data_IF_760801105192
#
_entry.id   IF_760801105192
#
_cell.length_a   1.000
_cell.length_b   1.000
_cell.length_c   1.000
_cell.angle_alpha   90.00
_cell.angle_beta   90.00
_cell.angle_gamma   90.00
#
_symmetry.space_group_name_H-M   'P 1'
#
loop_
_entity.id
_entity.type
_entity.pdbx_description
1 polymer ?
#
# COMPACT_ATOMS: atom_id res chain seq x y z
N UNK A 1 7.95 -5.98 -13.43
CA UNK A 1 8.81 -6.05 -12.18
C UNK A 1 9.74 -7.30 -12.44
N UNK A 2 11.00 -7.06 -12.43
CA UNK A 2 12.18 -8.62 -11.96
C UNK A 2 12.57 -9.03 -11.08
N UNK A 3 12.47 -10.88 -11.09
CA UNK A 3 12.67 -11.21 -9.36
C UNK A 3 12.01 -11.16 -8.35
N UNK A 4 10.93 -10.24 -8.65
CA UNK A 4 9.86 -10.09 -7.04
C UNK A 4 10.31 -8.30 -6.99
N UNK A 5 11.16 -7.90 -6.85
CA UNK A 5 11.74 -6.54 -6.96
C UNK A 5 10.95 -5.46 -8.20
N UNK A 6 10.80 -4.15 -6.92
CA UNK A 6 10.07 -3.45 -7.85
C UNK A 6 11.02 -2.70 -9.03
N UNK A 7 10.77 -2.30 -10.25
CA UNK A 7 11.59 -1.90 -10.84
C UNK A 7 11.34 0.33 -11.54
N UNK A 8 12.09 0.63 -12.06
CA UNK A 8 11.53 2.11 -12.27
C UNK A 8 11.03 3.12 -11.68
N UNK A 9 11.66 2.64 -10.24
CA UNK A 9 11.72 3.59 -9.06
C UNK A 9 11.96 4.65 -8.82
N UNK A 10 13.06 5.37 -9.87
CA UNK A 10 13.94 6.61 -9.83
C UNK A 10 14.59 6.79 -8.95
N UNK A 11 15.32 6.46 -8.05
CA UNK A 11 15.51 6.73 -6.59
C UNK A 11 14.59 6.75 -5.35
N UNK A 12 13.06 7.00 -5.77
CA UNK A 12 12.39 6.83 -5.13
C UNK A 12 11.81 5.62 -4.24
N UNK A 13 12.25 5.96 -2.90
CA UNK A 13 12.10 5.09 -1.50
C UNK A 13 10.47 5.15 -1.05
N UNK A 14 9.96 6.12 -1.29
CA UNK A 14 8.62 6.15 -0.45
C UNK A 14 7.68 6.53 -1.84
N UNK A 15 6.38 5.35 -2.04
CA UNK A 15 5.34 5.86 -3.57
C UNK A 15 4.27 5.50 -2.74
N UNK A 16 3.32 5.78 -3.92
CA UNK A 16 1.70 5.21 -3.08
C UNK A 16 1.74 4.25 -4.15
N UNK A 17 0.43 2.93 -3.88
CA UNK A 17 0.59 2.32 -4.56
C UNK A 17 -1.49 1.93 -4.60
N UNK A 18 -1.68 1.57 -5.72
CA UNK A 18 -2.77 1.29 -5.87
C UNK A 18 -3.16 -0.97 -5.91
N UNK A 19 -3.32 -1.70 -6.07
CA UNK A 19 -3.86 -3.05 -6.68
C UNK A 19 -5.28 -2.94 -6.87
N UNK A 20 -5.88 -2.48 -8.39
CA UNK A 20 -6.54 -2.45 -8.68
C UNK A 20 -7.42 -4.12 -8.92
N UNK A 21 -8.97 -4.00 -8.78
CA UNK A 21 -9.56 -5.09 -9.20
C UNK A 21 -9.11 -6.18 -9.88
N UNK A 22 -8.15 -6.56 -10.73
CA UNK A 22 -7.26 -7.60 -11.45
C UNK A 22 -6.42 -7.38 -10.91
N UNK A 23 -6.26 -7.42 -9.92
CA UNK A 23 -4.57 -7.93 -9.16
C UNK A 23 -3.07 -7.09 -9.61
N UNK A 24 -3.94 -6.39 -10.74
CA UNK A 24 -2.87 -5.17 -11.34
C UNK A 24 -2.18 -4.33 -10.21
N UNK A 25 -1.12 -4.70 -10.02
CA UNK A 25 -0.24 -3.52 -8.91
C UNK A 25 0.25 -2.42 -9.72
N UNK A 26 -0.25 -0.91 -9.13
CA UNK A 26 0.21 0.44 -10.06
C UNK A 26 0.89 1.11 -9.13
N UNK A 27 2.07 1.85 -9.58
CA UNK A 27 2.67 2.83 -8.06
C UNK A 27 3.09 3.94 -8.84
N UNK A 28 2.86 4.89 -8.53
CA UNK A 28 3.07 6.48 -8.64
C UNK A 28 3.20 7.78 -7.26
N UNK A 29 3.05 8.37 -7.85
CA UNK A 29 2.36 10.17 -6.93
C UNK A 29 0.75 9.77 -6.98
N UNK A 30 0.12 10.12 -5.94
CA UNK A 30 -1.09 10.49 -5.71
C UNK A 30 -2.45 9.50 -6.01
N UNK A 31 -2.64 8.52 -5.10
CA UNK A 31 -3.70 7.56 -5.20
C UNK A 31 -5.01 8.02 -5.99
N UNK A 32 -5.01 9.24 -5.78
CA UNK A 32 -6.16 9.70 -7.01
C UNK A 32 -6.20 9.30 -8.76
N UNK A 33 -4.72 9.24 -8.54
CA UNK A 33 -4.45 9.26 -10.48
C UNK A 33 -4.09 7.57 -10.36
N UNK A 34 -4.05 6.98 -9.55
CA UNK A 34 -3.19 5.53 -9.64
C UNK A 34 -5.04 4.57 -9.82
N UNK A 35 -6.16 4.64 -9.25
CA UNK A 35 -7.06 4.16 -9.49
C UNK A 35 -8.22 4.55 -10.14
N UNK A 36 -8.08 5.71 -10.85
CA UNK A 36 -9.21 6.25 -11.49
C UNK A 36 -10.06 6.59 -10.79
N UNK A 37 -10.22 6.83 -9.93
CA UNK A 37 -11.82 6.94 -8.97
C UNK A 37 -12.59 5.35 -9.25
N UNK A 38 -11.99 4.54 -9.61
CA UNK A 38 -12.60 3.20 -9.39
C UNK A 38 -12.44 2.30 -7.85
N UNK A 39 -13.04 1.25 -7.48
CA UNK A 39 -12.53 0.81 -6.65
C UNK A 39 -11.61 -0.08 -6.66
N UNK A 40 -10.61 -0.41 -5.64
CA UNK A 40 -9.34 -1.04 -5.97
C UNK A 40 -9.52 -2.57 -4.16
N UNK A 41 -8.63 -3.54 -4.83
CA UNK A 41 -8.21 -4.13 -3.79
C UNK A 41 -7.54 -3.82 -2.74
N UNK A 42 -6.39 -3.03 -2.73
CA UNK A 42 -5.55 -2.43 -1.78
C UNK A 42 -5.21 -1.05 -2.40
N UNK A 43 -4.91 0.05 -1.53
CA UNK A 43 -4.41 1.04 -1.17
C UNK A 43 -3.46 1.99 -0.15
N UNK A 44 -2.22 1.72 -0.87
CA UNK A 44 -1.92 2.59 0.56
C UNK A 44 -0.30 3.85 0.80
N UNK A 45 0.92 3.26 0.87
CA UNK A 45 2.25 3.85 1.04
C UNK A 45 2.88 2.49 1.07
N UNK A 46 4.07 2.75 0.29
CA UNK A 46 5.16 1.75 0.23
C UNK A 46 6.59 2.80 0.25
N UNK A 47 7.29 1.93 1.23
CA UNK A 47 8.55 1.76 1.32
C UNK A 47 9.45 1.27 1.07
N UNK A 48 10.33 1.55 -0.41
CA UNK A 48 10.63 0.80 -1.31
C UNK A 48 12.58 0.76 -1.08
N UNK A 49 13.81 -0.02 -0.81
CA UNK A 49 15.14 0.17 -0.99
C UNK A 49 15.93 1.11 -2.15
N UNK A 50 16.91 0.90 -1.95
CA UNK A 50 17.39 1.06 -3.50
C UNK A 50 17.37 -0.20 -4.71
N UNK A 51 17.26 -0.89 -4.28
CA UNK A 51 17.27 -2.86 -4.76
C UNK A 51 16.00 -2.58 -5.46
N UNK A 52 14.76 -2.24 -4.94
CA UNK A 52 13.94 -2.69 -5.32
C UNK A 52 12.58 -3.12 -4.71
N UNK A 53 13.60 -3.30 -3.15
CA UNK A 53 12.37 -4.83 -2.28
C UNK A 53 11.54 -3.34 -1.27
N UNK A 54 10.86 -4.60 -1.36
CA UNK A 54 9.36 -3.77 -0.22
C UNK A 54 9.77 -3.57 0.99
N UNK A 55 9.83 -2.77 2.26
CA UNK A 55 10.53 -2.58 3.42
C UNK A 55 9.24 -2.52 4.41
N UNK A 56 8.40 -1.88 3.91
CA UNK A 56 7.07 -1.30 4.14
C UNK A 56 5.97 -1.51 3.58
N UNK A 57 4.63 -1.18 4.41
CA UNK A 57 3.14 -1.30 3.15
C UNK A 57 2.52 -0.85 4.10
N UNK A 58 2.20 0.38 4.43
CA UNK A 58 0.68 0.49 4.81
C UNK A 58 -0.45 1.15 4.62
N UNK A 59 -1.65 1.30 4.74
CA UNK A 59 -3.01 1.63 4.35
C UNK A 59 -3.21 3.27 3.89
N UNK A 60 -2.10 3.57 4.49
CA UNK A 60 -2.84 5.22 3.98
C UNK A 60 -2.38 5.45 2.76
N UNK A 61 -4.08 5.95 2.17
CA UNK A 61 -4.58 5.88 0.65
C UNK A 61 -5.61 6.88 0.34
N UNK A 62 -5.15 8.10 1.38
CA UNK A 62 -5.99 9.27 0.77
C UNK A 62 -7.45 9.04 1.40
N UNK A 63 -8.60 8.83 0.05
CA UNK A 63 -9.82 8.43 0.29
C UNK A 63 -10.57 7.50 0.51
N UNK A 64 -9.27 6.31 -0.36
CA UNK A 64 -9.98 4.78 0.20
C UNK A 64 -9.85 4.42 1.12
N UNK A 65 -9.16 4.56 2.03
CA UNK A 65 -8.78 4.53 3.40
C UNK A 65 -9.41 2.84 3.92
N UNK A 66 -8.77 1.73 3.11
CA UNK A 66 -8.77 0.56 3.81
C UNK A 66 -8.67 0.55 5.15
N UNK A 67 -9.83 -0.21 5.75
CA UNK A 67 -9.79 -0.90 7.03
C UNK A 67 -8.91 -1.59 7.64
N UNK A 68 -8.27 -1.48 8.74
CA UNK A 68 -7.34 -2.56 9.25
C UNK A 68 -7.73 -3.97 8.67
N UNK A 69 -9.17 -4.74 8.45
CA UNK A 69 -9.15 -5.76 8.12
C UNK A 69 -9.35 -6.42 6.83
N UNK A 70 -9.30 -5.39 5.64
CA UNK A 70 -8.92 -5.00 4.55
C UNK A 70 -7.64 -5.25 4.15
N UNK A 71 -6.75 -4.02 5.25
CA UNK A 71 -5.72 -4.17 4.34
C UNK A 71 -4.51 -5.51 5.51
N UNK A 72 -5.45 -6.43 5.95
CA UNK A 72 -4.29 -7.08 6.76
C UNK A 72 -3.79 -8.30 5.88
N UNK A 73 -5.06 -8.06 4.16
CA UNK A 73 -4.68 -9.13 3.32
C UNK A 73 -3.57 -8.27 2.29
N UNK A 74 -2.74 -7.57 2.31
CA UNK A 74 -2.31 -7.07 1.37
C UNK A 74 -1.28 -7.60 1.47
N UNK A 75 0.06 -8.32 1.85
CA UNK A 75 1.05 -8.98 1.77
C UNK A 75 0.56 -10.27 1.13
N UNK A 76 -0.44 -11.00 0.61
CA UNK A 76 -0.96 -11.94 0.07
C UNK A 76 -1.21 -11.54 -1.71
N UNK A 77 -2.12 -10.18 -1.37
CA UNK A 77 -2.05 -9.54 -2.80
C UNK A 77 -1.00 -9.05 -3.71
N UNK A 78 -0.03 -8.50 -2.79
CA UNK A 78 1.56 -7.75 -3.16
C UNK A 78 2.38 -9.14 -4.12
N UNK A 79 1.94 -10.49 -3.46
CA UNK A 79 2.79 -11.86 -3.91
C UNK A 79 1.86 -12.31 -4.96
N UNK A 80 0.61 -11.98 -4.71
CA UNK A 80 -0.16 -12.27 -6.25
C UNK A 80 0.15 -11.62 -7.10
N UNK A 81 0.65 -10.19 -7.11
CA UNK A 81 0.99 -9.22 -8.12
C UNK A 81 2.62 -9.53 -8.32
N UNK A 82 3.20 -10.19 -7.67
CA UNK A 82 3.97 -10.77 -8.39
C UNK A 82 5.37 -10.12 -7.69
N UNK A 83 5.51 -9.67 -6.59
CA UNK A 83 6.24 -8.90 -5.81
C UNK A 83 6.33 -9.07 -4.63
N UNK A 84 8.08 -9.47 -4.04
CA UNK A 84 8.49 -10.12 -2.82
C UNK A 84 7.86 -9.20 -1.86
N UNK A 85 7.11 -9.06 -0.79
CA UNK A 85 7.11 -8.55 0.77
C UNK A 85 7.90 -9.57 1.50
N UNK A 86 8.51 -10.74 1.83
CA UNK A 86 8.78 -11.14 3.04
C UNK A 86 9.67 -10.62 3.27
N UNK A 87 9.89 -10.69 4.69
CA UNK A 87 11.67 -9.68 5.35
C UNK A 87 10.54 -8.27 5.65
N UNK A 88 9.95 -7.99 4.68
CA UNK A 88 8.90 -6.27 4.80
C UNK A 88 8.49 -6.14 6.11
N UNK A 89 8.01 -4.87 6.37
CA UNK A 89 6.72 -4.79 7.36
C UNK A 89 5.51 -4.25 6.94
N UNK A 90 4.32 -4.75 7.85
CA UNK A 90 3.66 -4.28 7.18
C UNK A 90 2.47 -3.44 8.57
N UNK A 91 2.62 -2.17 8.16
CA UNK A 91 1.80 -0.85 9.61
C UNK A 91 0.69 -0.49 9.07
N UNK A 92 -0.63 -0.88 10.08
CA UNK A 92 -1.95 -0.79 9.53
C UNK A 92 -2.21 0.19 10.55
N UNK A 93 -2.83 1.47 10.19
CA UNK A 93 -3.27 2.44 10.78
C UNK A 93 -5.27 2.37 11.07
N UNK A 94 -5.58 2.83 11.92
CA UNK A 94 -7.21 2.90 11.98
C UNK A 94 -7.10 4.70 11.56
N UNK A 95 -8.50 4.67 11.02
CA UNK A 95 -8.49 6.18 10.64
C UNK A 95 -9.59 6.61 11.41
N UNK A 96 -10.23 8.10 11.75
CA UNK A 96 -11.17 8.25 12.61
C UNK A 96 -11.71 9.57 11.85
N UNK A 97 -12.86 9.40 10.90
CA UNK A 97 -13.58 10.34 10.41
C UNK A 97 -14.93 11.07 11.28
N UNK A 98 -14.48 12.35 11.39
CA UNK A 98 -15.72 13.35 11.82
C UNK A 98 -16.85 12.87 10.78
N UNK A 99 -18.49 13.71 11.26
CA UNK A 99 -19.20 14.10 10.65
C UNK A 99 -19.20 14.51 9.23
N UNK A 100 -18.29 15.18 9.14
CA UNK A 100 -17.69 15.92 7.34
C UNK A 100 -16.78 15.28 6.64
N UNK A 101 -16.77 14.03 7.16
CA UNK A 101 -15.84 13.28 6.18
C UNK A 101 -14.39 13.51 6.31
N UNK A 102 -13.83 14.19 7.20
CA UNK A 102 -12.27 14.44 7.21
C UNK A 102 -11.87 13.72 8.16
N UNK A 103 -10.48 13.09 7.89
CA UNK A 103 -10.03 12.20 8.71
C UNK A 103 -9.24 12.86 9.90
N UNK A 104 -9.41 12.96 11.27
CA UNK A 104 -9.18 13.43 12.12
C UNK A 104 -7.98 12.67 13.00
N UNK A 105 -8.02 12.05 13.11
CA UNK A 105 -7.29 10.66 13.64
C UNK A 105 -6.45 9.41 12.57
N UNK A 106 -5.18 9.20 12.66
CA UNK A 106 -4.36 8.03 12.23
C UNK A 106 -3.58 7.11 13.17
N UNK A 107 -4.33 6.47 13.61
CA UNK A 107 -3.60 5.86 15.04
C UNK A 107 -2.88 4.63 14.21
N UNK A 108 -1.00 4.26 14.40
CA UNK A 108 -1.08 2.78 14.35
C UNK A 108 -1.41 1.93 15.05
N UNK A 109 -2.79 0.54 14.85
CA UNK A 109 -2.68 -0.29 15.73
C UNK A 109 -1.92 -1.70 15.29
N UNK A 110 -1.47 -1.68 13.96
CA UNK A 110 -0.49 -3.28 13.86
C UNK A 110 0.63 -2.44 13.35
N UNK A 111 1.92 -3.16 13.54
CA UNK A 111 3.06 -3.02 13.34
C UNK A 111 3.64 -4.75 13.36
N UNK A 112 3.68 -5.33 12.17
CA UNK A 112 4.19 -6.39 11.97
C UNK A 112 5.41 -7.16 11.29
N UNK A 113 6.36 -7.82 11.57
CA UNK A 113 7.20 -8.17 9.94
C UNK A 113 6.50 -9.19 9.24
N UNK A 114 6.78 -9.22 7.48
CA UNK A 114 6.16 -10.24 7.24
C UNK A 114 6.83 -11.35 6.98
N UNK A 115 6.57 -12.29 7.15
CA UNK A 115 7.01 -13.99 7.25
C UNK A 115 7.05 -14.51 5.93
#
# INVERSE_FOLDING_TARGET
MKNGKIKGINGRTQVDFVIDKNGKLVIGKRHHTLGNRDEVLAAGQLKINGQGEVRRIDNKSGHYRPTVVEASNYPELFEKAGVKVKGGWIELYKFEINKSGYLTEAEKVVSKKIK
#
